data_IF_915514482408
#
_entry.id   IF_915514482408
#
_cell.length_a   1.000
_cell.length_b   1.000
_cell.length_c   1.000
_cell.angle_alpha   90.00
_cell.angle_beta   90.00
_cell.angle_gamma   90.00
#
_symmetry.space_group_name_H-M   'P 1'
#
loop_
_entity.id
_entity.type
_entity.pdbx_description
1 polymer ?
#
# COMPACT_ATOMS: atom_id res chain seq x y z
N UNK A 1 42.13 2.84 -10.10
CA UNK A 1 44.00 2.45 -10.51
C UNK A 1 45.02 3.45 -9.57
N UNK A 2 45.25 4.16 -9.08
CA UNK A 2 46.17 4.83 -8.12
C UNK A 2 46.38 4.04 -7.08
N UNK A 3 45.48 3.25 -6.49
CA UNK A 3 45.43 3.03 -5.13
C UNK A 3 45.96 1.50 -5.02
N UNK A 4 45.54 0.86 -6.29
CA UNK A 4 45.76 -0.93 -6.40
C UNK A 4 47.64 -0.87 -7.23
N UNK A 5 48.07 0.24 -7.22
CA UNK A 5 49.25 0.72 -8.09
C UNK A 5 50.22 0.59 -7.18
N UNK A 6 49.77 0.94 -5.79
CA UNK A 6 50.20 1.02 -4.23
C UNK A 6 50.32 -0.09 -3.62
N UNK A 7 49.58 -0.90 -3.83
CA UNK A 7 49.11 -1.98 -3.01
C UNK A 7 50.36 -3.22 -2.49
N UNK A 8 51.49 -3.59 -3.50
CA UNK A 8 52.60 -3.91 -3.44
C UNK A 8 53.29 -3.71 -2.43
N UNK A 9 53.34 -2.20 -1.95
CA UNK A 9 54.07 -1.88 -0.65
C UNK A 9 53.49 -1.13 0.85
N UNK A 10 52.42 -1.65 0.66
CA UNK A 10 51.92 -1.06 1.77
C UNK A 10 51.32 -2.40 2.47
N UNK A 11 51.12 -3.81 1.91
CA UNK A 11 51.51 -4.88 3.35
C UNK A 11 50.39 -5.52 3.92
N UNK A 12 48.74 -4.92 3.20
CA UNK A 12 47.61 -5.17 3.31
C UNK A 12 46.84 -5.38 2.42
N UNK A 13 45.63 -6.01 2.90
CA UNK A 13 44.58 -5.87 1.73
C UNK A 13 44.10 -4.30 0.99
N UNK A 14 43.64 -4.18 0.02
CA UNK A 14 42.95 -2.83 -0.32
C UNK A 14 41.23 -2.92 0.27
N UNK A 15 40.80 -1.89 1.39
CA UNK A 15 39.64 -2.15 2.13
C UNK A 15 39.02 -0.21 1.43
N UNK A 16 37.86 -0.26 1.25
CA UNK A 16 37.19 0.98 0.76
C UNK A 16 36.03 0.88 1.54
N UNK A 17 35.65 2.07 2.02
CA UNK A 17 34.08 2.22 2.56
C UNK A 17 33.38 3.66 1.89
N UNK A 18 32.52 3.50 1.40
CA UNK A 18 31.43 4.58 1.06
C UNK A 18 30.24 4.79 1.61
N UNK A 19 29.65 5.55 2.48
CA UNK A 19 28.13 6.30 2.99
C UNK A 19 27.75 7.41 2.10
N UNK A 20 26.75 7.50 1.46
CA UNK A 20 26.19 8.12 0.46
C UNK A 20 24.51 8.59 1.59
N UNK A 21 24.71 10.14 1.75
CA UNK A 21 23.59 10.70 1.90
C UNK A 21 22.64 11.19 0.56
N UNK A 22 22.09 10.20 -0.06
CA UNK A 22 21.10 10.69 -1.01
C UNK A 22 20.32 12.00 -0.81
N UNK A 23 20.57 13.16 -1.29
CA UNK A 23 19.91 14.43 -1.14
C UNK A 23 18.90 14.63 -2.35
N UNK A 24 18.41 14.00 -3.10
CA UNK A 24 17.59 13.84 -4.09
C UNK A 24 16.66 12.77 -4.27
N UNK A 25 15.37 12.22 -3.95
CA UNK A 25 14.47 11.51 -4.37
C UNK A 25 13.38 11.75 -5.82
N UNK A 26 13.28 10.45 -6.24
CA UNK A 26 11.92 10.83 -7.10
C UNK A 26 11.09 10.46 -6.65
N UNK A 27 10.07 11.26 -6.34
CA UNK A 27 8.36 10.43 -5.93
C UNK A 27 8.12 9.27 -6.62
N UNK A 28 7.38 8.00 -5.88
CA UNK A 28 6.98 7.19 -6.06
C UNK A 28 5.32 7.22 -7.25
N UNK A 29 5.40 6.72 -8.11
CA UNK A 29 3.56 6.90 -8.62
C UNK A 29 2.98 5.48 -8.54
N UNK A 30 1.66 5.37 -8.04
CA UNK A 30 0.88 4.50 -8.72
C UNK A 30 -0.11 4.41 -8.65
N UNK A 31 -0.81 3.41 -9.66
CA UNK A 31 -2.24 3.89 -9.66
C UNK A 31 -3.46 2.64 -9.71
N UNK A 32 -4.35 3.09 -8.96
CA UNK A 32 -4.81 1.76 -8.17
C UNK A 32 -6.66 1.43 -9.00
N UNK A 33 -6.98 0.41 -9.69
CA UNK A 33 -8.17 0.23 -9.88
C UNK A 33 -8.52 -0.69 -8.73
N UNK A 34 -9.78 -0.54 -8.09
CA UNK A 34 -10.55 -1.68 -7.58
C UNK A 34 -12.59 -1.54 -8.02
N UNK A 35 -12.69 -2.85 -8.25
CA UNK A 35 -14.14 -2.94 -8.46
C UNK A 35 -14.61 -3.51 -7.39
N UNK A 36 -15.55 -3.30 -6.99
CA UNK A 36 -16.56 -3.79 -5.10
C UNK A 36 -17.89 -4.07 -6.09
N UNK A 37 -18.43 -5.03 -5.35
CA UNK A 37 -20.23 -5.45 -5.19
C UNK A 37 -20.30 -4.31 -3.35
N UNK A 38 -21.55 -4.06 -3.80
CA UNK A 38 -22.48 -3.98 -2.19
C UNK A 38 -23.36 -4.84 -2.04
N UNK A 39 -23.67 -5.12 -1.00
CA UNK A 39 -24.88 -5.81 -1.04
C UNK A 39 -25.93 -4.62 -0.31
N UNK A 40 -26.69 -4.23 -0.76
CA UNK A 40 -27.79 -3.12 -0.36
C UNK A 40 -28.77 -3.83 0.63
N UNK A 41 -28.91 -4.72 1.46
CA UNK A 41 -29.65 -4.86 2.36
C UNK A 41 -28.60 -5.50 3.99
N UNK A 42 -27.24 -4.92 3.34
CA UNK A 42 -26.53 -5.33 4.78
C UNK A 42 -25.72 -4.21 4.64
N UNK A 43 -25.36 -3.66 3.51
CA UNK A 43 -24.04 -2.38 3.75
C UNK A 43 -23.19 -3.14 3.31
N UNK A 44 -22.57 -4.99 3.34
CA UNK A 44 -21.51 -5.37 3.01
C UNK A 44 -21.14 -5.09 1.80
N UNK A 45 -19.23 -4.94 1.61
CA UNK A 45 -18.86 -4.81 1.03
C UNK A 45 -17.29 -5.49 0.87
N UNK A 46 -17.65 -5.96 -0.75
CA UNK A 46 -16.77 -7.24 -0.94
C UNK A 46 -15.95 -6.59 -2.41
N UNK A 47 -14.45 -6.86 -2.29
CA UNK A 47 -13.78 -6.30 -3.18
C UNK A 47 -13.32 -7.37 -4.27
N UNK A 48 -14.17 -7.18 -5.87
CA UNK A 48 -14.15 -8.23 -6.30
C UNK A 48 -13.19 -8.79 -7.58
N UNK A 49 -11.84 -7.52 -7.46
CA UNK A 49 -11.13 -7.57 -8.25
C UNK A 49 -10.05 -6.25 -7.85
N UNK A 50 -9.06 -6.16 -7.87
CA UNK A 50 -7.98 -5.24 -7.08
C UNK A 50 -6.77 -5.17 -8.04
N UNK A 51 -6.07 -4.25 -8.74
CA UNK A 51 -4.71 -4.14 -9.70
C UNK A 51 -3.66 -2.61 -9.03
N UNK A 52 -3.20 -3.08 -9.20
CA UNK A 52 -1.72 -2.05 -8.63
C UNK A 52 -0.72 -1.77 -9.99
N UNK A 53 -1.01 -0.52 -10.37
CA UNK A 53 0.22 -0.31 -11.12
C UNK A 53 0.75 0.85 -10.65
N UNK A 54 2.54 0.18 -10.79
CA UNK A 54 3.58 1.05 -10.02
C UNK A 54 4.69 1.60 -10.69
N UNK A 55 5.36 3.10 -10.56
CA UNK A 55 6.33 3.00 -11.41
C UNK A 55 7.18 2.42 -10.48
N UNK A 56 8.15 1.40 -10.33
CA UNK A 56 9.02 0.52 -9.83
C UNK A 56 10.59 1.36 -10.02
N UNK A 57 10.70 1.99 -10.67
CA UNK A 57 12.28 2.52 -11.37
C UNK A 57 12.75 1.15 -11.98
N UNK A 58 13.84 0.79 -11.82
CA UNK A 58 14.35 -1.05 -11.94
C UNK A 58 14.32 -2.21 -10.63
N UNK A 59 13.51 -2.81 -10.85
CA UNK A 59 13.37 -3.89 -10.09
C UNK A 59 14.40 -4.70 -9.78
N UNK A 60 14.92 -4.81 -8.77
CA UNK A 60 16.04 -5.54 -8.36
C UNK A 60 15.61 -6.96 -8.11
N UNK A 61 14.27 -7.40 -7.34
CA UNK A 61 13.18 -8.74 -7.04
C UNK A 61 12.13 -8.65 -7.49
N UNK A 62 11.84 -9.28 -9.05
CA UNK A 62 10.65 -8.69 -9.21
C UNK A 62 9.47 -9.69 -8.05
N UNK A 63 10.07 -10.49 -8.19
CA UNK A 63 8.55 -11.42 -7.10
C UNK A 63 8.66 -10.49 -5.45
N UNK A 64 10.09 -10.24 -5.28
CA UNK A 64 9.68 -9.30 -4.08
C UNK A 64 8.96 -7.52 -3.69
N UNK A 65 9.20 -7.28 -5.26
CA UNK A 65 8.69 -5.80 -5.72
C UNK A 65 7.04 -6.14 -5.67
N UNK A 66 6.71 -7.10 -6.37
CA UNK A 66 5.49 -7.93 -6.64
C UNK A 66 4.83 -8.39 -4.72
N UNK A 67 5.29 -8.44 -4.14
CA UNK A 67 4.93 -9.17 -2.29
C UNK A 67 4.83 -7.65 -2.11
N UNK A 68 5.67 -6.47 -2.41
CA UNK A 68 5.19 -5.19 -1.83
C UNK A 68 4.50 -4.75 -2.37
N UNK A 69 3.82 -4.46 -3.49
CA UNK A 69 2.78 -4.31 -4.29
C UNK A 69 1.49 -5.05 -3.88
N UNK A 70 1.20 -6.22 -3.37
CA UNK A 70 0.12 -6.95 -3.06
C UNK A 70 -0.12 -6.70 -1.44
N UNK A 71 1.15 -6.64 -0.47
CA UNK A 71 0.99 -6.98 0.87
C UNK A 71 0.65 -4.71 1.17
N UNK A 72 0.68 -4.29 0.48
CA UNK A 72 0.91 -2.75 0.81
C UNK A 72 -0.94 -2.52 0.31
N UNK A 73 -1.40 -2.99 -0.49
CA UNK A 73 -2.73 -2.84 -1.04
C UNK A 73 -3.32 -3.33 -0.18
N UNK A 74 -3.18 -4.95 0.12
CA UNK A 74 -4.27 -5.45 1.51
C UNK A 74 -4.22 -4.83 2.74
N UNK A 75 -3.15 -4.10 3.12
CA UNK A 75 -2.89 -3.41 4.50
C UNK A 75 -4.12 -1.94 4.03
N UNK A 76 -4.03 -1.11 2.79
CA UNK A 76 -4.65 -0.09 2.65
C UNK A 76 -6.11 -0.13 2.84
N UNK A 77 -6.17 -1.54 2.09
CA UNK A 77 -8.10 -2.01 1.85
C UNK A 77 -7.97 -2.33 3.38
N UNK A 78 -7.96 -3.02 4.17
CA UNK A 78 -8.08 -2.95 5.29
C UNK A 78 -8.38 -2.18 6.22
N UNK A 79 -7.65 -0.73 6.31
CA UNK A 79 -7.44 0.40 6.58
C UNK A 79 -9.14 1.41 5.97
N UNK A 80 -9.31 1.11 4.47
CA UNK A 80 -10.43 0.91 4.11
C UNK A 80 -11.98 0.92 4.60
N UNK A 81 -11.75 -0.21 4.90
CA UNK A 81 -13.15 -0.97 4.95
C UNK A 81 -13.40 -1.40 6.54
N UNK A 82 -12.04 -2.24 7.20
CA UNK A 82 -11.83 -2.31 8.97
C UNK A 82 -11.61 -1.80 9.74
N UNK A 83 -10.54 -1.51 9.45
CA UNK A 83 -9.09 -1.45 10.70
C UNK A 83 -9.48 0.31 10.89
N UNK A 84 -9.65 0.46 12.52
CA UNK A 84 -9.88 1.44 13.17
C UNK A 84 -9.70 1.26 14.81
N UNK A 85 -8.77 2.33 15.47
CA UNK A 85 -8.70 2.53 17.10
C UNK A 85 -9.93 3.05 17.56
N UNK A 86 -10.71 2.33 18.52
CA UNK A 86 -11.60 2.83 19.16
C UNK A 86 -10.89 2.92 20.78
N UNK A 87 -11.73 3.93 21.04
CA UNK A 87 -11.03 4.38 22.51
C UNK A 87 -12.09 5.07 23.10
N UNK A 88 -11.86 4.49 23.99
CA UNK A 88 -13.70 4.85 25.05
C UNK A 88 -13.49 5.93 25.69
N UNK A 89 -14.46 6.89 26.36
CA UNK A 89 -14.57 8.41 27.23
C UNK A 89 -13.65 8.35 27.70
N UNK A 90 -12.79 7.06 28.79
CA UNK A 90 -12.25 6.71 29.88
C UNK A 90 -10.46 6.71 29.06
N UNK A 91 -10.49 6.95 27.65
CA UNK A 91 -9.14 7.12 27.14
C UNK A 91 -8.63 5.96 26.89
N UNK A 92 -9.13 4.68 27.05
CA UNK A 92 -8.72 3.16 26.65
C UNK A 92 -9.14 2.77 25.51
N UNK A 93 -8.35 1.65 24.85
CA UNK A 93 -8.49 1.29 23.66
C UNK A 93 -9.55 0.09 23.76
N UNK A 94 -10.78 0.34 23.15
CA UNK A 94 -11.34 -1.30 23.43
C UNK A 94 -11.03 -2.32 22.72
N UNK A 95 -10.59 -1.97 21.38
CA UNK A 95 -10.68 -2.83 20.24
C UNK A 95 -9.31 -3.72 20.77
N UNK A 96 -8.15 -4.06 21.59
CA UNK A 96 -6.83 -4.09 21.51
C UNK A 96 -6.18 -5.40 20.77
N UNK A 97 -7.65 -6.22 20.91
CA UNK A 97 -7.34 -7.41 20.15
C UNK A 97 -7.51 -8.18 18.95
N UNK A 98 -7.13 -8.59 17.92
CA UNK A 98 -7.53 -8.70 16.70
C UNK A 98 -8.96 -10.10 16.18
N UNK A 99 -9.49 -9.82 17.52
CA UNK A 99 -11.14 -10.16 17.66
C UNK A 99 -11.99 -8.74 17.10
N UNK A 100 -11.41 -8.07 17.58
CA UNK A 100 -12.21 -6.65 17.68
C UNK A 100 -11.23 -5.69 16.12
N UNK A 101 -10.15 -5.63 16.17
CA UNK A 101 -9.45 -5.12 15.49
C UNK A 101 -9.28 -6.11 14.14
N UNK A 102 -10.15 -5.32 13.33
CA UNK A 102 -10.19 -6.62 11.87
C UNK A 102 -9.63 -6.62 10.71
N UNK A 103 -8.32 -7.07 11.17
CA UNK A 103 -7.31 -7.28 10.17
C UNK A 103 -7.49 -7.85 8.98
N UNK A 104 -7.40 -7.98 7.37
CA UNK A 104 -8.33 -8.73 6.20
C UNK A 104 -7.73 -10.30 6.56
N UNK A 105 -8.42 -11.00 5.91
CA UNK A 105 -7.77 -12.62 5.76
C UNK A 105 -8.14 -12.49 4.73
N UNK A 106 -6.90 -14.19 4.34
CA UNK A 106 -6.99 -14.60 2.92
C UNK A 106 -8.78 -14.75 2.29
N UNK A 107 -9.20 -15.39 2.85
CA UNK A 107 -10.77 -14.92 2.82
C UNK A 107 -11.70 -14.04 2.01
N UNK A 108 -11.20 -13.15 2.38
CA UNK A 108 -12.12 -11.41 2.24
C UNK A 108 -11.74 -10.50 0.75
N UNK A 109 -10.00 -11.48 0.32
CA UNK A 109 -9.24 -10.71 -0.58
C UNK A 109 -9.13 -11.48 -1.81
N UNK A 110 -9.38 -10.61 -2.83
CA UNK A 110 -8.95 -11.09 -4.29
C UNK A 110 -7.36 -11.42 -4.09
N UNK A 111 -6.92 -12.22 -4.78
CA UNK A 111 -5.68 -12.22 -5.78
C UNK A 111 -5.64 -10.55 -6.01
N UNK A 112 -4.44 -9.80 -5.83
CA UNK A 112 -3.75 -8.39 -6.10
C UNK A 112 -3.21 -8.36 -7.36
N UNK A 113 -3.78 -8.19 -8.65
CA UNK A 113 -2.75 -7.79 -9.58
C UNK A 113 -1.99 -7.13 -9.46
N UNK A 114 -0.71 -6.98 -10.24
CA UNK A 114 0.24 -6.20 -10.11
C UNK A 114 0.95 -6.11 -11.45
N UNK A 115 1.03 -4.87 -11.75
CA UNK A 115 1.89 -4.07 -13.30
C UNK A 115 2.73 -3.31 -13.00
N UNK A 116 4.26 -3.76 -13.11
CA UNK A 116 5.02 -3.04 -12.85
C UNK A 116 5.73 -2.12 -13.90
N UNK A 117 5.55 -0.87 -13.89
CA UNK A 117 6.17 -0.25 -14.91
C UNK A 117 7.93 0.18 -14.66
N UNK A 118 8.72 -0.15 -15.07
CA UNK A 118 10.26 -0.20 -15.07
C UNK A 118 10.30 1.03 -15.55
N UNK A 119 10.51 2.29 -15.40
CA UNK A 119 11.25 3.69 -15.76
C UNK A 119 12.62 4.20 -14.48
N UNK A 120 13.38 3.43 -15.10
CA UNK A 120 14.45 3.73 -14.65
C UNK A 120 14.80 5.03 -13.73
N UNK A 121 15.77 5.44 -12.56
CA UNK A 121 15.54 6.92 -11.68
C UNK A 121 16.95 7.01 -12.71
N UNK A 122 17.12 8.05 -13.26
CA UNK A 122 18.23 8.57 -13.86
C UNK A 122 19.30 9.13 -12.68
N UNK A 123 18.91 9.68 -11.62
CA UNK A 123 19.58 10.02 -10.70
C UNK A 123 20.09 9.23 -9.81
N UNK A 124 20.11 7.57 -10.03
CA UNK A 124 20.05 6.31 -8.91
C UNK A 124 21.41 5.82 -9.44
N UNK A 125 22.14 5.36 -9.18
CA UNK A 125 23.15 4.49 -10.32
C UNK A 125 22.73 3.23 -10.75
N UNK A 126 21.56 2.70 -9.98
CA UNK A 126 21.01 1.45 -10.16
C UNK A 126 19.59 1.88 -11.19
N UNK A 127 19.30 2.83 -11.10
CA UNK A 127 17.75 3.01 -11.55
C UNK A 127 16.46 3.24 -10.00
N UNK A 128 17.21 2.43 -9.38
CA UNK A 128 15.70 1.63 -8.46
C UNK A 128 15.64 3.13 -7.75
N UNK A 129 13.91 2.68 -7.29
CA UNK A 129 12.87 3.25 -6.84
C UNK A 129 12.74 2.90 -5.31
N UNK A 130 12.09 3.57 -4.29
CA UNK A 130 11.35 2.98 -3.56
C UNK A 130 10.32 2.34 -3.85
N UNK A 131 9.65 0.66 -3.45
CA UNK A 131 8.72 0.56 -3.46
C UNK A 131 7.36 -0.01 -2.68
N UNK A 132 7.92 0.06 -1.70
CA UNK A 132 6.88 -0.38 0.06
C UNK A 132 6.24 0.21 0.10
N UNK A 133 5.93 1.46 0.47
CA UNK A 133 4.76 2.64 1.03
C UNK A 133 4.02 2.76 0.04
N UNK A 134 4.56 3.06 -1.48
CA UNK A 134 3.33 3.87 -2.79
C UNK A 134 2.17 2.58 -2.75
N UNK A 135 2.42 1.41 -2.55
CA UNK A 135 0.89 0.49 -2.31
C UNK A 135 -0.12 0.69 -1.39
N UNK A 136 0.23 1.41 -0.31
CA UNK A 136 -0.65 1.79 0.66
C UNK A 136 -1.25 2.81 0.95
N UNK A 137 -0.87 4.13 0.14
CA UNK A 137 -1.29 5.39 0.10
C UNK A 137 -3.00 4.93 -0.80
N UNK A 138 -2.94 4.50 -2.03
CA UNK A 138 -3.92 4.78 -3.07
C UNK A 138 -5.47 3.89 -3.09
N UNK A 139 -4.95 2.50 -1.78
CA UNK A 139 -6.20 1.73 -1.44
C UNK A 139 -7.53 2.80 -0.95
N UNK A 140 -7.31 3.17 0.45
CA UNK A 140 -8.23 4.35 0.91
C UNK A 140 -9.42 4.86 0.00
N UNK A 141 -8.60 5.43 -1.16
CA UNK A 141 -9.45 6.46 -1.79
C UNK A 141 -9.99 5.71 -3.24
N UNK A 142 -9.19 4.69 -3.62
CA UNK A 142 -9.82 3.66 -4.67
C UNK A 142 -11.37 3.03 -4.29
N UNK A 143 -10.91 2.26 -3.12
CA UNK A 143 -12.26 1.76 -2.44
C UNK A 143 -13.35 2.77 -2.16
N UNK A 144 -12.96 3.78 -1.50
CA UNK A 144 -14.06 4.27 -1.33
C UNK A 144 -14.83 5.49 -2.18
N UNK A 145 -14.21 5.48 -3.35
CA UNK A 145 -14.36 5.68 -4.47
C UNK A 145 -15.73 5.08 -5.44
N UNK A 146 -14.95 3.80 -5.66
CA UNK A 146 -15.45 2.30 -5.75
C UNK A 146 -16.92 1.75 -5.04
N UNK A 147 -16.92 2.11 -3.99
CA UNK A 147 -18.33 1.94 -3.22
C UNK A 147 -19.32 3.17 -3.29
N UNK A 148 -18.36 4.25 -3.40
CA UNK A 148 -19.34 5.57 -3.93
C UNK A 148 -19.73 5.86 -5.14
N UNK A 149 -19.83 5.09 -6.10
CA UNK A 149 -20.09 4.26 -7.20
C UNK A 149 -20.88 3.80 -7.22
N UNK A 150 -20.61 2.17 -6.42
CA UNK A 150 -21.87 1.46 -6.16
C UNK A 150 -22.67 1.77 -5.62
N UNK A 151 -22.82 2.53 -4.71
CA UNK A 151 -24.50 2.65 -4.58
C UNK A 151 -24.83 4.30 -4.64
N UNK A 152 -24.17 5.05 -5.34
CA UNK A 152 -24.78 6.27 -6.17
C UNK A 152 -24.53 7.37 -4.61
N UNK A 153 -23.48 7.30 -3.89
CA UNK A 153 -23.15 8.22 -2.64
C UNK A 153 -21.81 8.14 -2.45
N UNK A 154 -21.44 9.20 -2.15
CA UNK A 154 -19.91 9.91 -1.55
C UNK A 154 -19.74 9.31 -0.30
N UNK A 155 -18.82 8.17 0.18
CA UNK A 155 -18.34 8.14 1.21
C UNK A 155 -16.96 8.99 1.91
N UNK A 156 -17.14 9.87 3.39
CA UNK A 156 -16.50 10.83 3.63
C UNK A 156 -16.35 10.26 4.28
N UNK A 157 -16.01 8.91 5.45
CA UNK A 157 -15.40 8.74 6.50
C UNK A 157 -14.92 7.08 6.07
N UNK A 158 -13.90 6.73 6.80
CA UNK A 158 -13.40 5.42 6.79
C UNK A 158 -13.12 5.34 8.27
N UNK A 159 -13.25 3.83 8.60
CA UNK A 159 -13.35 2.71 7.74
C UNK A 159 -14.74 2.86 7.31
N UNK A 160 -14.99 2.34 5.92
CA UNK A 160 -16.16 2.41 5.29
C UNK A 160 -17.24 0.82 5.95
N UNK A 161 -17.40 0.64 7.20
CA UNK A 161 -18.12 -0.19 7.40
C UNK A 161 -19.56 -0.70 7.36
N UNK A 162 -19.85 -1.68 7.44
CA UNK A 162 -21.60 -1.91 6.84
C UNK A 162 -22.51 -1.10 7.46
N UNK A 163 -22.49 -0.85 8.49
CA UNK A 163 -23.80 0.08 9.06
C UNK A 163 -23.33 1.32 8.64
N UNK A 164 -22.11 2.23 8.38
CA UNK A 164 -22.28 3.60 7.53
C UNK A 164 -22.77 3.58 6.22
N UNK A 165 -22.26 2.12 5.31
CA UNK A 165 -22.45 1.99 3.69
C UNK A 165 -24.14 1.84 3.92
N UNK A 166 -24.79 1.26 5.34
CA UNK A 166 -26.00 0.90 5.19
C UNK A 166 -26.84 1.80 5.35
N UNK A 167 -26.36 2.94 6.11
CA UNK A 167 -26.95 4.23 6.80
C UNK A 167 -27.10 5.40 5.35
N UNK A 168 -25.47 5.29 4.70
CA UNK A 168 -25.86 5.80 3.74
C UNK A 168 -26.50 5.64 2.44
N UNK A 169 -27.04 4.21 2.37
CA UNK A 169 -27.98 3.58 1.50
C UNK A 169 -29.44 4.27 1.84
N UNK A 170 -30.02 3.63 3.56
CA UNK A 170 -31.47 4.22 3.75
C UNK A 170 -31.58 5.70 4.02
N UNK A 171 -30.68 6.39 4.34
CA UNK A 171 -31.00 7.65 4.45
C UNK A 171 -30.88 7.43 6.14
N UNK A 172 -30.18 7.35 6.74
CA UNK A 172 -30.12 7.07 8.58
C UNK A 172 -28.92 7.71 9.01
N UNK A 173 -28.55 8.45 8.15
CA UNK A 173 -27.06 9.46 8.66
C UNK A 173 -27.60 10.83 8.76
#
# INVERSE_FOLDING_TARGET
KKIAETSGSTGGPISAERAVNPLDHLPGYGVHICDTKVDQETGHVTITRYTVVQDVGRAIHAAYVEGQMQGGAVQGIGWALNEAYIYNKDGRLDNAGFLDYRIPVASDMPMIDTVMIEKPNPAHPYGVKGVGEVPIVPPLAAVGTAVGNAIGKRMRHLPITPDRVYAAIHGEG
#
